data_IF_659971331860
#
_entry.id   IF_659971331860
#
_cell.length_a   1.000
_cell.length_b   1.000
_cell.length_c   1.000
_cell.angle_alpha   90.00
_cell.angle_beta   90.00
_cell.angle_gamma   90.00
#
_symmetry.space_group_name_H-M   'P 1'
#
loop_
_entity.id
_entity.type
_entity.pdbx_description
1 polymer ?
#
# COMPACT_ATOMS: atom_id res chain seq x y z
N UNK A 1 -11.48 13.71 2.23
CA UNK A 1 -9.56 13.54 2.98
C UNK A 1 -10.00 13.56 4.16
N UNK A 2 -9.19 12.86 4.75
CA UNK A 2 -9.09 12.62 6.37
C UNK A 2 -7.79 12.59 6.89
N UNK A 3 -7.42 12.71 7.76
CA UNK A 3 -6.11 12.95 8.83
C UNK A 3 -5.86 11.61 9.78
N UNK A 4 -4.87 10.85 9.55
CA UNK A 4 -4.65 10.19 10.08
C UNK A 4 -3.17 9.67 10.69
N UNK A 5 -2.55 9.26 11.77
CA UNK A 5 -1.47 8.98 12.39
C UNK A 5 0.04 7.91 11.27
N UNK A 6 0.97 8.32 10.97
CA UNK A 6 1.84 7.50 10.16
C UNK A 6 2.00 6.55 11.08
N UNK A 7 1.93 6.12 12.26
CA UNK A 7 1.93 4.70 13.00
C UNK A 7 0.94 4.14 12.34
N UNK A 8 -0.57 4.47 12.15
CA UNK A 8 -1.17 3.68 10.97
C UNK A 8 -1.28 3.28 10.09
N UNK A 9 -0.62 4.48 9.53
CA UNK A 9 -0.53 4.03 8.05
C UNK A 9 0.63 2.99 8.30
N UNK A 10 1.55 2.86 8.58
CA UNK A 10 2.96 1.86 9.02
C UNK A 10 2.29 0.52 9.47
N UNK A 11 1.32 1.01 10.08
CA UNK A 11 0.33 -0.56 10.64
C UNK A 11 -0.16 -0.89 9.43
N UNK A 12 -1.46 -0.46 8.95
CA UNK A 12 -2.03 -0.92 7.28
C UNK A 12 -0.85 -1.80 6.93
N UNK A 13 0.23 -1.32 6.39
CA UNK A 13 1.44 -1.81 5.62
C UNK A 13 2.07 -2.87 6.15
N UNK A 14 2.17 -3.28 7.47
CA UNK A 14 2.58 -4.32 7.77
C UNK A 14 1.35 -5.58 8.56
N UNK A 15 0.24 -4.83 7.91
CA UNK A 15 -1.11 -6.24 8.34
C UNK A 15 -1.54 -6.70 7.26
N UNK A 16 -2.51 -7.96 7.59
CA UNK A 16 -2.92 -8.37 6.51
C UNK A 16 -4.01 -8.21 5.86
N UNK A 17 -4.59 -8.26 4.68
CA UNK A 17 -5.79 -7.81 4.31
C UNK A 17 -7.15 -8.88 5.39
N UNK A 18 -8.35 -7.72 6.04
CA UNK A 18 -8.84 -8.27 6.60
C UNK A 18 -8.74 -7.82 8.12
N UNK A 19 -7.33 -7.11 8.20
CA UNK A 19 -6.59 -7.12 9.52
C UNK A 19 -6.73 -5.86 10.02
N UNK A 20 -7.59 -6.00 11.59
CA UNK A 20 -7.73 -4.49 12.23
C UNK A 20 -6.52 -4.26 12.40
N UNK A 21 -6.29 -2.51 11.96
CA UNK A 21 -4.70 -1.54 12.87
C UNK A 21 -5.71 -0.71 13.48
N UNK A 22 -5.22 -0.40 15.19
CA UNK A 22 -5.47 0.60 15.66
C UNK A 22 -7.24 0.27 15.96
N UNK A 23 -7.22 -0.96 16.17
CA UNK A 23 -8.99 -1.23 16.77
C UNK A 23 -9.89 -0.57 15.64
N UNK A 24 -10.08 0.49 14.96
CA UNK A 24 -10.85 1.24 13.81
C UNK A 24 -10.22 1.12 12.42
N UNK A 25 -9.14 0.64 11.80
CA UNK A 25 -8.71 0.25 10.15
C UNK A 25 -8.61 -0.69 10.16
N UNK A 26 -9.50 -1.20 8.62
CA UNK A 26 -9.23 -2.54 8.04
C UNK A 26 -8.87 -2.51 7.27
N UNK A 27 -7.53 -3.10 6.76
CA UNK A 27 -6.24 -3.06 5.66
C UNK A 27 -7.77 -4.27 4.41
N UNK A 28 -7.98 -3.29 3.07
CA UNK A 28 -8.59 -4.15 2.49
C UNK A 28 -7.55 -4.47 1.29
N UNK A 29 -6.73 -3.58 0.52
CA UNK A 29 -5.65 -4.02 -0.37
C UNK A 29 -4.52 -3.09 -0.28
N UNK A 30 -3.72 -3.54 -0.78
CA UNK A 30 -2.02 -2.53 -1.71
C UNK A 30 -1.33 -3.57 -1.97
N UNK A 31 -0.84 -2.27 -3.24
CA UNK A 31 0.24 -3.05 -3.85
C UNK A 31 1.00 -1.72 -4.66
N UNK A 32 1.73 -1.97 -4.96
CA UNK A 32 2.92 -1.27 -6.45
C UNK A 32 2.44 -1.13 -7.56
N UNK A 33 2.20 0.31 -7.77
CA UNK A 33 1.96 0.11 -9.58
C UNK A 33 3.36 0.88 -9.49
N UNK A 34 3.79 0.05 -11.43
CA UNK A 34 4.80 0.77 -12.13
C UNK A 34 4.13 1.69 -12.92
N UNK A 35 4.81 3.09 -12.96
CA UNK A 35 4.26 4.28 -14.22
C UNK A 35 5.90 4.79 -14.90
N UNK A 36 5.02 4.92 -15.82
CA UNK A 36 5.63 6.07 -16.95
C UNK A 36 7.59 5.21 -17.34
N UNK A 37 7.50 3.96 -17.27
CA UNK A 37 9.07 3.26 -17.78
C UNK A 37 9.63 4.01 -18.80
N UNK A 38 10.92 4.57 -18.42
CA UNK A 38 11.41 5.17 -19.64
C UNK A 38 12.95 4.77 -19.87
N UNK A 39 13.62 4.14 -20.81
CA UNK A 39 14.61 3.75 -21.29
C UNK A 39 15.71 5.20 -21.24
N UNK A 40 16.54 4.79 -21.04
CA UNK A 40 18.21 5.57 -20.64
C UNK A 40 18.85 5.03 -21.83
N UNK A 41 19.69 6.02 -22.54
CA UNK A 41 20.66 5.55 -23.00
C UNK A 41 21.97 4.97 -22.54
N UNK A 42 21.87 4.82 -21.76
CA UNK A 42 22.81 3.66 -20.91
C UNK A 42 22.42 2.34 -20.31
N UNK A 43 20.95 2.34 -21.12
CA UNK A 43 20.56 0.37 -20.64
C UNK A 43 19.46 0.44 -20.02
N UNK A 44 19.90 1.68 -19.13
CA UNK A 44 19.03 1.64 -17.47
C UNK A 44 17.56 1.84 -17.95
N UNK A 45 16.89 1.42 -16.60
CA UNK A 45 15.14 1.88 -16.61
C UNK A 45 14.39 2.68 -16.10
N UNK A 46 14.39 4.17 -16.32
CA UNK A 46 13.82 5.06 -15.03
C UNK A 46 12.25 4.72 -14.71
N UNK A 47 11.80 4.53 -13.87
CA UNK A 47 10.44 4.37 -13.58
C UNK A 47 9.85 5.15 -12.27
N UNK A 48 8.45 5.28 -12.71
CA UNK A 48 7.67 5.86 -11.54
C UNK A 48 6.82 4.71 -10.63
N UNK A 49 6.92 4.91 -9.44
CA UNK A 49 6.70 3.47 -8.43
C UNK A 49 5.35 4.55 -7.97
N UNK A 50 4.50 3.49 -7.57
CA UNK A 50 3.38 4.21 -6.86
C UNK A 50 2.97 3.25 -5.50
N UNK A 51 3.02 3.14 -4.55
CA UNK A 51 2.97 2.07 -3.25
C UNK A 51 1.46 2.71 -3.13
N UNK A 52 0.31 1.85 -3.12
CA UNK A 52 -1.41 2.27 -2.53
C UNK A 52 -1.47 1.47 -1.70
N UNK A 53 -2.60 1.62 -0.35
CA UNK A 53 -3.23 1.49 0.26
C UNK A 53 -4.29 1.36 0.56
N UNK A 54 -5.84 0.85 0.30
CA UNK A 54 -7.02 1.17 0.71
C UNK A 54 -7.40 -0.01 2.21
N UNK A 55 -8.17 1.29 2.78
CA UNK A 55 -8.99 0.88 4.03
C UNK A 55 -9.94 0.97 3.89
N UNK A 56 -11.09 0.76 5.34
CA UNK A 56 -12.39 0.86 5.72
C UNK A 56 -12.08 1.50 7.04
N UNK A 57 -12.04 2.63 7.37
CA UNK A 57 -12.82 3.17 8.81
C UNK A 57 -14.01 3.17 9.33
N UNK A 58 -14.01 1.85 10.29
CA UNK A 58 -15.07 1.74 11.15
C UNK A 58 -15.61 2.71 11.90
N UNK A 59 -14.89 3.65 12.70
CA UNK A 59 -16.14 4.87 13.06
C UNK A 59 -16.62 5.76 11.98
N UNK A 60 -16.04 5.69 11.11
CA UNK A 60 -16.93 6.76 9.71
C UNK A 60 -17.79 5.78 8.69
N UNK A 61 -17.61 4.37 8.80
CA UNK A 61 -18.21 3.57 7.86
C UNK A 61 -17.59 3.87 6.18
N UNK A 62 -16.64 4.18 6.06
CA UNK A 62 -15.85 4.84 5.20
C UNK A 62 -14.63 4.19 4.35
N UNK A 63 -14.80 4.15 3.00
CA UNK A 63 -13.52 3.53 2.47
C UNK A 63 -12.23 4.88 2.02
N UNK A 64 -10.83 4.91 2.56
CA UNK A 64 -9.76 5.71 2.35
C UNK A 64 -8.77 4.81 1.67
N UNK A 65 -7.70 5.92 0.97
CA UNK A 65 -6.21 5.20 0.64
C UNK A 65 -5.59 6.83 0.84
N UNK A 66 -4.14 6.07 0.69
CA UNK A 66 -3.35 6.74 0.95
C UNK A 66 -2.22 6.35 -0.33
N UNK A 67 -1.21 6.77 -0.97
CA UNK A 67 -0.10 6.80 -1.76
C UNK A 67 0.84 7.34 -1.26
N UNK A 68 1.81 6.30 -1.47
CA UNK A 68 3.26 7.04 -1.60
C UNK A 68 4.01 6.73 -3.26
N UNK A 69 4.28 7.54 -3.59
CA UNK A 69 5.37 8.04 -4.84
C UNK A 69 6.67 7.82 -4.87
N UNK A 70 7.25 7.30 -5.54
CA UNK A 70 8.76 7.49 -5.67
C UNK A 70 9.31 7.05 -6.79
N UNK A 71 10.83 7.08 -7.59
CA UNK A 71 11.46 7.33 -8.63
C UNK A 71 12.64 5.99 -8.29
N UNK A 72 12.53 4.99 -9.21
CA UNK A 72 13.70 4.04 -9.35
C UNK A 72 14.09 3.93 -10.55
N UNK A 73 15.47 3.57 -10.82
CA UNK A 73 16.44 3.43 -11.63
C UNK A 73 16.90 2.08 -11.73
N UNK A 74 16.41 0.84 -12.48
CA UNK A 74 17.41 -0.47 -12.57
C UNK A 74 18.50 -0.12 -12.88
N UNK A 75 19.18 0.11 -11.97
CA UNK A 75 20.71 -0.57 -12.67
C UNK A 75 20.90 -1.49 -12.75
N UNK A 76 21.38 -1.95 -13.93
CA UNK A 76 21.56 -2.98 -14.29
C UNK A 76 23.11 -3.25 -13.93
N UNK A 77 23.25 -4.48 -13.42
CA UNK A 77 25.00 -4.85 -13.05
C UNK A 77 25.23 -5.43 -14.54
N UNK A 78 26.74 -5.31 -14.68
CA UNK A 78 26.98 -5.96 -15.95
C UNK A 78 27.31 -7.38 -15.82
N UNK A 79 26.13 -8.09 -16.48
CA UNK A 79 26.57 -9.76 -16.16
C UNK A 79 25.47 -10.37 -15.59
N UNK A 80 24.29 -10.11 -15.14
CA UNK A 80 23.01 -10.67 -14.63
C UNK A 80 21.99 -10.23 -13.86
N UNK A 81 20.91 -10.50 -13.89
CA UNK A 81 19.68 -10.42 -13.06
C UNK A 81 19.53 -9.15 -12.90
N UNK A 82 19.06 -7.74 -13.90
CA UNK A 82 18.79 -6.76 -13.47
C UNK A 82 18.11 -6.82 -12.22
N UNK A 83 17.67 -6.71 -10.91
CA UNK A 83 17.10 -6.69 -9.74
C UNK A 83 16.41 -5.10 -8.83
N UNK A 84 15.78 -4.53 -9.36
CA UNK A 84 14.88 -3.70 -8.41
C UNK A 84 15.05 -3.76 -7.05
N UNK A 85 15.78 -2.73 -6.44
CA UNK A 85 15.84 -2.76 -4.90
C UNK A 85 14.50 -1.63 -4.74
N UNK A 86 13.34 -1.80 -4.08
CA UNK A 86 12.64 -0.72 -3.93
C UNK A 86 12.58 -0.60 -2.23
N UNK A 87 12.41 1.08 -1.80
CA UNK A 87 12.88 1.28 -0.14
C UNK A 87 11.07 0.91 0.46
N UNK A 88 11.14 0.40 1.54
CA UNK A 88 9.88 -0.13 2.19
C UNK A 88 9.07 1.05 2.01
N UNK A 89 7.50 0.97 2.03
CA UNK A 89 6.34 2.53 1.92
C UNK A 89 6.55 2.89 3.18
N UNK A 90 6.50 4.08 3.33
CA UNK A 90 5.76 5.00 4.70
C UNK A 90 7.44 5.47 5.60
N UNK A 91 8.20 4.16 5.56
CA UNK A 91 9.24 3.82 6.44
C UNK A 91 10.31 5.14 7.02
N UNK A 92 10.03 6.67 6.24
CA UNK A 92 10.90 7.21 6.67
C UNK A 92 9.96 8.47 7.31
N UNK A 93 8.60 8.35 7.63
CA UNK A 93 8.11 9.14 8.16
C UNK A 93 7.79 8.38 9.71
N UNK A 94 8.40 9.52 10.81
CA UNK A 94 7.83 9.80 12.01
C UNK A 94 6.56 8.85 12.49
N UNK A 95 6.64 8.09 13.43
CA UNK A 95 4.88 7.24 13.49
C UNK A 95 3.97 8.63 14.06
N UNK A 96 4.31 9.55 15.03
CA UNK A 96 3.75 10.87 15.10
C UNK A 96 3.15 11.43 14.11
N UNK A 97 4.26 11.23 13.57
CA UNK A 97 3.57 12.53 12.24
C UNK A 97 2.32 12.00 11.31
N UNK A 98 1.17 13.24 10.77
CA UNK A 98 0.30 12.83 10.09
C UNK A 98 0.35 13.08 8.74
N UNK A 99 -0.50 11.93 8.05
CA UNK A 99 -0.81 11.60 6.52
C UNK A 99 -2.22 12.08 6.35
N UNK A 100 -2.48 12.76 5.07
CA UNK A 100 -4.16 13.01 4.64
C UNK A 100 -3.88 11.83 3.63
N UNK A 101 -5.02 11.07 4.18
CA UNK A 101 -5.89 10.07 3.31
C UNK A 101 -6.72 10.55 2.23
N UNK A 102 -7.29 9.90 1.07
CA UNK A 102 -8.15 10.68 0.08
C UNK A 102 -9.49 9.44 0.13
N UNK A 103 -10.95 10.05 0.13
CA UNK A 103 -12.37 9.57 0.25
C UNK A 103 -12.02 8.47 -1.20
N UNK A 104 -11.83 6.69 -0.90
CA UNK A 104 -12.14 5.60 -2.23
C UNK A 104 -13.29 5.16 -1.71
N UNK A 105 -14.04 5.38 -3.29
CA UNK A 105 -15.15 4.19 -3.64
C UNK A 105 -15.24 2.78 -3.41
N UNK A 106 -15.71 2.13 -2.70
CA UNK A 106 -15.22 0.58 -2.50
C UNK A 106 -15.20 0.15 -3.71
N UNK A 107 -14.12 -0.65 -3.82
CA UNK A 107 -13.33 -1.30 -4.71
C UNK A 107 -14.10 -2.51 -4.39
N UNK A 108 -14.72 -3.51 -5.54
CA UNK A 108 -14.89 -4.71 -5.49
C UNK A 108 -13.69 -5.67 -4.70
N UNK A 109 -13.47 -5.29 -3.60
CA UNK A 109 -12.64 -6.45 -3.22
C UNK A 109 -13.09 -7.78 -2.94
N UNK A 110 -12.74 -9.12 -3.65
CA UNK A 110 -13.30 -10.18 -3.32
C UNK A 110 -12.91 -10.36 -1.74
N UNK A 111 -13.95 -10.30 -0.75
CA UNK A 111 -13.82 -11.08 0.44
C UNK A 111 -13.08 -12.14 0.56
N UNK A 112 -12.15 -12.77 1.51
CA UNK A 112 -12.24 -13.87 1.81
C UNK A 112 -13.56 -13.87 2.63
N UNK A 113 -14.57 -15.36 1.98
CA UNK A 113 -15.76 -15.67 2.63
C UNK A 113 -15.17 -16.01 4.03
N UNK A 114 -15.15 -15.56 5.00
CA UNK A 114 -15.32 -15.85 6.56
C UNK A 114 -16.48 -17.15 6.03
N UNK A 115 -15.85 -18.54 5.82
CA UNK A 115 -16.85 -19.90 5.89
C UNK A 115 -17.06 -19.66 7.63
N UNK A 116 -18.05 -19.54 7.90
CA UNK A 116 -18.59 -19.81 9.22
C UNK A 116 -18.53 -21.21 9.09
N UNK A 117 -17.82 -22.50 9.17
CA UNK A 117 -18.19 -23.64 9.59
C UNK A 117 -20.01 -23.83 10.45
N UNK A 118 -20.83 -24.22 9.89
CA UNK A 118 -21.83 -24.40 10.14
C UNK A 118 -21.23 -25.77 11.16
N UNK A 119 -21.87 -25.70 13.00
CA UNK A 119 -21.82 -26.82 13.90
C UNK A 119 -22.67 -27.72 12.90
N UNK A 120 -21.65 -28.84 12.56
CA UNK A 120 -22.53 -30.12 12.46
C UNK A 120 -22.76 -30.78 13.56
N UNK A 121 -24.28 -30.65 13.24
CA UNK A 121 -24.79 -31.45 14.32
C UNK A 121 -24.87 -33.20 14.37
#
# INVERSE_FOLDING_TARGET
>A
MKKILFSVIQGLVAAKNGETVADNYVKLQEGWSVNNPQNQADGSVKMDLSYSVLFFDLAEQKYYSTTQRGTVQSMGEAGGDSRLVVRQPFKGFRPDDIDHVVDSWPVIVPYPTIMTERPIG
#
